data_IF_926437055857
#
_entry.id   IF_926437055857
#
_cell.length_a   1.000
_cell.length_b   1.000
_cell.length_c   1.000
_cell.angle_alpha   90.00
_cell.angle_beta   90.00
_cell.angle_gamma   90.00
#
_symmetry.space_group_name_H-M   'P 1'
#
loop_
_entity.id
_entity.type
_entity.pdbx_description
1 polymer ?
#
# COMPACT_ATOMS: atom_id res chain seq x y z
N UNK A 1 17.81 12.20 9.79
CA UNK A 1 19.41 13.40 9.03
C UNK A 1 20.13 13.19 10.17
N UNK A 2 19.29 14.31 10.84
CA UNK A 2 19.94 15.26 11.53
C UNK A 2 20.81 14.58 12.81
N UNK A 3 19.61 13.77 13.80
CA UNK A 3 20.30 13.16 14.95
C UNK A 3 21.47 12.00 14.82
N UNK A 4 21.06 11.26 13.24
CA UNK A 4 22.06 10.30 12.82
C UNK A 4 23.29 10.76 11.69
N UNK A 5 23.41 11.80 11.36
CA UNK A 5 23.83 12.15 10.29
C UNK A 5 24.32 11.38 9.19
N UNK A 6 22.81 11.04 8.70
CA UNK A 6 22.18 10.42 7.40
C UNK A 6 22.14 11.23 6.37
N UNK A 7 22.86 10.58 4.84
CA UNK A 7 22.00 11.52 3.72
C UNK A 7 21.60 10.37 3.14
N UNK A 8 20.19 10.04 3.46
CA UNK A 8 19.39 9.10 2.34
C UNK A 8 18.63 9.72 1.48
N UNK A 9 18.68 8.71 0.32
CA UNK A 9 17.86 9.05 -1.22
C UNK A 9 16.31 8.96 -0.81
N UNK A 10 15.80 9.66 -1.29
CA UNK A 10 14.06 9.93 -0.88
C UNK A 10 13.45 9.39 -2.41
N UNK A 11 12.68 7.86 -2.45
CA UNK A 11 12.35 7.23 -3.53
C UNK A 11 10.82 7.70 -3.48
N UNK A 12 10.23 8.53 -4.39
CA UNK A 12 8.96 8.47 -4.70
C UNK A 12 8.53 7.77 -5.99
N UNK A 13 7.16 6.81 -5.58
CA UNK A 13 6.89 6.22 -6.67
C UNK A 13 5.55 6.69 -7.36
N UNK A 14 5.50 7.12 -8.82
CA UNK A 14 3.95 7.83 -8.63
C UNK A 14 3.13 6.74 -9.74
N UNK A 15 1.91 6.15 -9.06
CA UNK A 15 0.95 5.66 -9.47
C UNK A 15 -0.07 5.81 -10.46
N UNK A 16 0.36 7.50 -10.60
CA UNK A 16 -0.88 8.51 -10.87
C UNK A 16 -1.80 8.73 -10.06
N UNK A 17 -2.04 8.54 -8.79
CA UNK A 17 -3.26 8.10 -7.89
C UNK A 17 -3.08 9.55 -6.92
N UNK A 18 -1.88 10.35 -6.83
CA UNK A 18 -1.72 11.03 -5.83
C UNK A 18 -2.79 11.91 -5.64
N UNK A 19 -2.83 12.12 -4.04
CA UNK A 19 -3.54 13.68 -3.96
C UNK A 19 -3.05 14.85 -4.19
N UNK A 20 -3.13 15.92 -4.40
CA UNK A 20 -1.99 17.22 -4.71
C UNK A 20 -2.05 17.61 -3.05
N UNK A 21 -2.73 17.26 -2.06
CA UNK A 21 -2.12 17.32 -0.80
C UNK A 21 -0.81 16.58 -0.25
N UNK A 22 -0.96 15.41 -1.41
CA UNK A 22 0.17 14.28 -0.81
C UNK A 22 1.95 14.93 -2.01
N UNK A 23 1.45 15.57 -2.75
CA UNK A 23 2.33 16.30 -3.74
C UNK A 23 2.79 17.20 -2.84
N UNK A 24 2.26 18.62 -2.53
CA UNK A 24 2.71 19.55 -1.25
C UNK A 24 3.35 18.49 -0.11
N UNK A 25 3.08 17.87 0.90
CA UNK A 25 3.42 17.38 1.78
C UNK A 25 5.05 16.72 1.57
N UNK A 26 5.00 15.67 0.39
CA UNK A 26 6.32 15.60 0.11
C UNK A 26 7.11 17.01 0.08
N UNK A 27 7.03 17.36 -0.86
CA UNK A 27 7.64 18.87 -1.01
C UNK A 27 8.10 19.47 -0.02
N UNK A 28 7.20 19.82 0.85
CA UNK A 28 7.58 20.31 2.24
C UNK A 28 8.25 19.80 3.14
N UNK A 29 8.31 18.47 3.09
CA UNK A 29 9.36 17.67 4.22
C UNK A 29 10.83 17.74 3.46
N UNK A 30 10.94 16.94 1.80
CA UNK A 30 12.25 17.15 1.34
C UNK A 30 12.77 18.56 1.37
N UNK A 31 11.73 19.58 0.92
CA UNK A 31 12.63 20.91 1.45
C UNK A 31 13.17 21.45 2.93
N UNK A 32 12.50 20.83 3.57
CA UNK A 32 12.97 21.12 4.95
C UNK A 32 14.10 20.26 5.77
N UNK A 33 14.09 18.94 5.14
CA UNK A 33 14.72 18.25 5.65
C UNK A 33 16.25 18.46 4.11
N UNK A 34 16.38 19.17 3.32
CA UNK A 34 17.27 19.19 2.51
C UNK A 34 17.50 17.69 1.96
N UNK A 35 17.18 17.04 1.27
CA UNK A 35 17.11 15.43 0.07
C UNK A 35 16.88 15.52 -0.63
N UNK A 36 17.49 14.58 -1.45
CA UNK A 36 17.34 14.51 -2.38
C UNK A 36 16.39 13.60 -2.98
N UNK A 37 15.21 13.92 -3.70
CA UNK A 37 14.19 12.80 -4.17
C UNK A 37 14.31 12.60 -5.43
N UNK A 38 14.09 11.19 -5.81
CA UNK A 38 13.87 10.78 -6.77
C UNK A 38 12.53 9.67 -7.34
N UNK A 39 11.62 10.54 -8.28
CA UNK A 39 10.67 10.68 -8.76
C UNK A 39 10.85 8.65 -9.75
N UNK A 40 10.09 8.04 -9.41
CA UNK A 40 9.72 6.97 -10.35
C UNK A 40 7.90 7.17 -10.96
N UNK A 41 8.16 7.58 -12.31
CA UNK A 41 7.04 7.62 -12.24
C UNK A 41 6.24 5.94 -13.24
N UNK A 42 5.18 5.32 -12.80
CA UNK A 42 4.78 4.09 -13.58
C UNK A 42 4.01 4.45 -14.71
N UNK A 43 4.14 3.65 -15.90
CA UNK A 43 3.19 3.82 -16.88
C UNK A 43 1.75 4.25 -16.87
N UNK A 44 1.27 5.49 -17.24
CA UNK A 44 -0.25 5.20 -16.45
C UNK A 44 -0.90 4.03 -17.34
N UNK A 45 -0.92 4.08 -18.89
CA UNK A 45 -1.62 3.19 -20.02
C UNK A 45 -1.01 2.05 -19.19
N UNK A 46 0.28 1.36 -18.73
CA UNK A 46 -0.26 -0.09 -18.26
C UNK A 46 -0.41 -0.56 -16.90
N UNK A 47 -0.24 1.02 -16.00
CA UNK A 47 -0.88 0.84 -14.29
C UNK A 47 -2.32 1.10 -14.65
N UNK A 48 -3.14 1.55 -15.62
CA UNK A 48 -4.62 2.24 -15.98
C UNK A 48 -4.94 0.48 -16.05
N UNK A 49 -4.60 -0.42 -17.05
CA UNK A 49 -5.06 -1.75 -17.55
C UNK A 49 -5.43 -2.41 -16.36
N UNK A 50 -3.77 -2.60 -15.74
CA UNK A 50 -3.92 -3.72 -15.32
C UNK A 50 -4.86 -3.07 -13.46
N UNK A 51 -4.47 -1.67 -12.72
CA UNK A 51 -6.29 -1.72 -12.32
C UNK A 51 -7.30 -2.00 -12.49
N UNK A 52 -7.74 -1.78 -14.07
CA UNK A 52 -8.85 -1.95 -14.37
C UNK A 52 -9.28 -3.45 -14.66
N UNK A 53 -8.24 -4.48 -14.68
CA UNK A 53 -8.28 -5.56 -14.52
C UNK A 53 -8.40 -6.11 -12.92
N UNK A 54 -8.17 -5.21 -12.50
CA UNK A 54 -8.57 -5.84 -10.54
C UNK A 54 -9.66 -5.63 -10.28
N UNK A 55 -10.45 -4.58 -11.06
CA UNK A 55 -11.89 -3.90 -10.98
C UNK A 55 -13.00 -5.13 -11.28
N UNK A 56 -12.69 -5.73 -12.65
CA UNK A 56 -12.98 -6.53 -13.45
C UNK A 56 -13.11 -8.08 -12.85
N UNK A 57 -12.07 -8.52 -12.04
CA UNK A 57 -11.71 -9.16 -11.72
C UNK A 57 -12.59 -9.95 -10.04
N UNK A 58 -13.19 -8.65 -9.59
CA UNK A 58 -14.16 -8.05 -8.72
C UNK A 58 -13.57 -9.26 -7.26
N UNK A 59 -12.43 -8.89 -7.11
CA UNK A 59 -11.55 -9.36 -5.93
C UNK A 59 -11.41 -7.98 -4.79
N UNK A 60 -11.33 -8.50 -3.97
CA UNK A 60 -11.21 -7.03 -2.63
C UNK A 60 -9.73 -6.88 -2.54
N UNK A 61 -8.54 -6.73 -3.16
CA UNK A 61 -7.80 -6.42 -3.05
C UNK A 61 -7.11 -5.63 -3.99
N UNK A 62 -7.69 -4.38 -4.32
CA UNK A 62 -7.31 -3.50 -5.53
C UNK A 62 -6.40 -2.71 -5.52
N UNK A 63 -5.82 -2.32 -4.41
CA UNK A 63 -4.38 -1.75 -4.61
C UNK A 63 -3.04 -2.55 -4.68
N UNK A 64 -3.39 -3.48 -4.78
CA UNK A 64 -2.09 -4.79 -5.69
C UNK A 64 -1.31 -4.37 -6.47
N UNK A 65 -2.18 -3.71 -7.59
CA UNK A 65 -1.28 -3.16 -8.60
C UNK A 65 -0.18 -1.92 -8.26
N UNK A 66 -0.94 -1.21 -7.14
CA UNK A 66 0.01 -0.47 -6.70
C UNK A 66 0.70 -0.17 -5.55
N UNK A 67 0.73 -1.05 -4.95
CA UNK A 67 1.63 -1.73 -4.13
C UNK A 67 2.56 -2.84 -4.62
N UNK A 68 2.35 -3.31 -5.41
CA UNK A 68 3.51 -4.30 -6.42
C UNK A 68 4.36 -3.44 -6.86
N UNK A 69 3.52 -2.19 -7.61
CA UNK A 69 4.42 -1.03 -8.43
C UNK A 69 5.65 -0.44 -7.11
N UNK A 70 5.19 -0.17 -6.23
CA UNK A 70 6.08 0.52 -5.11
C UNK A 70 7.30 0.14 -4.78
N UNK A 71 6.98 -1.56 -4.23
CA UNK A 71 7.67 -2.33 -3.90
C UNK A 71 8.72 -2.86 -5.11
N UNK A 72 8.48 -3.40 -6.18
CA UNK A 72 8.88 -3.62 -7.30
C UNK A 72 10.45 -2.41 -7.53
N UNK A 73 9.69 -0.93 -7.63
CA UNK A 73 10.34 -0.21 -7.86
C UNK A 73 11.10 -0.01 -7.35
N UNK A 74 10.87 0.59 -5.81
CA UNK A 74 11.81 0.29 -4.78
C UNK A 74 13.10 -0.63 -4.75
N UNK A 75 12.91 -1.66 -4.10
CA UNK A 75 13.64 -2.98 -4.72
C UNK A 75 14.66 -2.82 -6.16
N UNK A 76 13.84 -2.73 -7.16
CA UNK A 76 14.78 -2.76 -8.55
C UNK A 76 15.78 -1.30 -8.21
N UNK A 77 15.37 -0.40 -7.80
CA UNK A 77 16.47 0.81 -8.01
C UNK A 77 17.43 0.76 -7.07
N UNK A 78 17.06 0.07 -6.14
CA UNK A 78 18.26 -0.18 -4.79
C UNK A 78 18.96 -1.08 -5.22
N UNK A 79 18.92 -2.56 -5.54
CA UNK A 79 19.46 -2.68 -6.05
C UNK A 79 20.44 -2.86 -7.89
N UNK A 80 19.81 -1.70 -8.38
CA UNK A 80 20.78 -1.21 -9.68
C UNK A 80 21.31 0.04 -9.38
N UNK A 81 21.47 0.36 -8.10
CA UNK A 81 22.03 1.52 -7.57
C UNK A 81 23.17 0.77 -6.21
N UNK A 82 23.29 -0.81 -6.17
CA UNK A 82 23.64 -1.08 -5.35
C UNK A 82 23.38 -0.51 -3.53
N UNK A 83 22.29 -0.12 -3.41
CA UNK A 83 22.09 0.27 -2.26
C UNK A 83 21.67 -0.53 -1.26
N UNK A 84 21.82 -1.11 -0.05
CA UNK A 84 22.02 -1.72 0.80
C UNK A 84 21.28 -1.77 1.56
N UNK A 85 20.80 -0.82 2.20
CA UNK A 85 20.02 -0.48 3.38
C UNK A 85 18.46 0.51 3.22
N UNK A 86 17.30 0.02 3.22
CA UNK A 86 16.01 0.50 2.90
C UNK A 86 15.47 0.74 3.96
N UNK A 87 15.40 2.37 4.20
CA UNK A 87 14.26 2.72 5.54
C UNK A 87 12.75 2.74 5.32
N UNK A 88 12.03 2.05 5.87
CA UNK A 88 10.44 1.92 5.97
C UNK A 88 9.83 2.83 7.28
N UNK A 89 8.76 3.04 6.99
CA UNK A 89 8.05 3.62 8.12
C UNK A 89 7.22 3.14 8.28
N UNK A 90 7.04 1.50 7.89
CA UNK A 90 6.15 0.82 9.00
C UNK A 90 6.32 0.40 10.20
N UNK A 91 5.50 0.39 11.45
CA UNK A 91 5.72 0.07 13.09
C UNK A 91 4.46 -0.70 13.46
N UNK A 92 5.22 -0.65 14.65
CA UNK A 92 4.24 -1.81 15.57
C UNK A 92 3.13 -1.15 16.19
N UNK A 93 3.35 0.16 16.47
CA UNK A 93 3.11 1.30 17.39
C UNK A 93 1.23 1.26 16.27
N UNK A 94 1.15 1.16 15.46
CA UNK A 94 0.33 1.82 14.39
C UNK A 94 -0.28 0.54 13.34
N UNK A 95 0.36 -0.53 13.18
CA UNK A 95 0.18 -1.68 12.17
C UNK A 95 0.32 -3.02 12.97
N UNK A 96 0.53 -3.52 14.25
CA UNK A 96 0.72 -4.53 14.81
C UNK A 96 -0.31 -5.69 14.49
N UNK A 97 -1.72 -5.19 13.89
CA UNK A 97 -2.91 -5.84 14.01
C UNK A 97 -3.03 -6.08 12.23
N UNK A 98 -2.73 -7.17 11.68
CA UNK A 98 -2.73 -7.86 10.63
C UNK A 98 -4.01 -7.49 9.89
N UNK A 99 -4.54 -7.31 8.63
CA UNK A 99 -5.47 -7.64 7.76
C UNK A 99 -5.50 -9.19 7.50
N UNK A 100 -7.41 -9.81 7.38
CA UNK A 100 -7.03 -11.06 7.12
C UNK A 100 -6.45 -10.86 5.82
N UNK A 101 -6.19 -12.22 4.95
CA UNK A 101 -5.73 -12.34 3.72
C UNK A 101 -6.82 -12.39 2.89
N UNK A 102 -8.20 -12.38 3.34
CA UNK A 102 -9.56 -12.30 1.91
C UNK A 102 -9.17 -10.97 1.96
N UNK A 103 -8.35 -9.73 3.17
CA UNK A 103 -9.14 -8.61 2.40
C UNK A 103 -8.17 -8.13 1.20
N UNK A 104 -7.01 -8.57 1.99
CA UNK A 104 -5.64 -8.13 1.41
C UNK A 104 -4.44 -9.44 1.02
N UNK A 105 -4.68 -9.55 -0.30
CA UNK A 105 -3.72 -10.74 -0.65
C UNK A 105 -2.08 -9.71 -0.96
N UNK A 106 -1.21 -11.32 -0.85
CA UNK A 106 -0.17 -11.17 -1.00
C UNK A 106 0.29 -9.93 -2.41
N UNK A 107 0.72 -8.39 -2.22
CA UNK A 107 0.91 -7.99 -3.50
C UNK A 107 2.53 -8.31 -4.06
N UNK A 108 3.11 -9.08 -3.91
CA UNK A 108 4.67 -9.83 -3.75
C UNK A 108 4.06 -11.02 -4.98
N UNK A 109 2.85 -11.23 -5.10
CA UNK A 109 2.67 -12.67 -5.95
C UNK A 109 2.30 -11.90 -7.30
N UNK A 110 3.41 -12.46 -8.17
CA UNK A 110 3.16 -11.67 -9.50
C UNK A 110 2.90 -12.51 -10.55
N UNK A 111 2.36 -13.68 -9.99
CA UNK A 111 1.77 -14.97 -10.84
C UNK A 111 0.11 -14.48 -10.68
N UNK A 112 -0.24 -14.11 -9.05
CA UNK A 112 -1.68 -13.69 -9.52
C UNK A 112 -2.19 -12.55 -9.97
N UNK A 113 -0.89 -11.58 -10.01
CA UNK A 113 -1.04 -9.77 -10.56
C UNK A 113 -1.44 -10.74 -12.43
N UNK A 114 -0.36 -11.61 -12.72
CA UNK A 114 -0.43 -11.52 -14.05
C UNK A 114 -1.57 -13.03 -14.56
N UNK A 115 -2.09 -13.45 -13.81
CA UNK A 115 -3.39 -14.27 -14.18
C UNK A 115 -4.55 -12.99 -14.35
N UNK A 116 -4.58 -12.42 -13.26
CA UNK A 116 -5.86 -11.92 -13.38
C UNK A 116 -5.71 -10.78 -14.74
N UNK A 117 -4.17 -10.17 -14.96
CA UNK A 117 -3.97 -9.32 -16.52
C UNK A 117 -4.47 -9.79 -17.47
N UNK A 118 -3.97 -11.33 -17.44
CA UNK A 118 -4.23 -12.07 -18.70
C UNK A 118 -5.78 -12.04 -18.93
N UNK A 119 -6.37 -12.32 -17.86
CA UNK A 119 -7.78 -12.57 -18.44
C UNK A 119 -8.85 -11.06 -18.65
N UNK A 120 -8.33 -10.02 -18.29
CA UNK A 120 -8.89 -8.78 -18.32
C UNK A 120 -8.27 -7.79 -19.05
N UNK A 121 -6.81 -7.94 -18.78
CA UNK A 121 -5.57 -6.97 -19.62
C UNK A 121 -6.28 -6.77 -21.08
N UNK A 122 -5.86 -5.71 -21.71
CA UNK A 122 -6.05 -5.61 -23.14
C UNK A 122 -4.73 -5.00 -23.49
N UNK A 123 -3.65 -4.48 -22.89
CA UNK A 123 -2.37 -4.43 -22.99
C UNK A 123 -1.16 -4.97 -22.46
N UNK A 124 0.19 -5.21 -23.17
CA UNK A 124 0.82 -5.68 -22.22
C UNK A 124 1.81 -4.61 -21.61
N UNK A 125 2.16 -5.39 -20.35
CA UNK A 125 2.93 -5.01 -19.19
C UNK A 125 4.02 -5.36 -20.25
N UNK A 126 4.81 -3.87 -20.01
CA UNK A 126 6.20 -3.82 -20.99
C UNK A 126 7.55 -3.53 -19.92
N UNK A 127 6.91 -1.85 -19.43
CA UNK A 127 7.85 -0.95 -18.48
C UNK A 127 7.32 -1.03 -17.23
N UNK A 128 5.80 -1.73 -16.87
CA UNK A 128 5.42 -1.97 -15.71
C UNK A 128 6.66 -2.53 -14.50
N UNK A 129 6.35 -2.08 -13.28
CA UNK A 129 7.41 -2.66 -12.86
C UNK A 129 7.32 -3.99 -12.02
N UNK A 130 8.05 -5.22 -12.23
CA UNK A 130 8.06 -6.21 -11.41
C UNK A 130 8.82 -6.85 -10.88
N UNK A 131 8.29 -7.52 -9.57
CA UNK A 131 9.08 -8.47 -8.68
C UNK A 131 8.39 -9.91 -8.19
N UNK A 132 8.93 -11.05 -8.56
CA UNK A 132 8.54 -11.99 -7.99
C UNK A 132 8.76 -11.89 -6.75
N UNK A 133 8.55 -13.43 -5.66
CA UNK A 133 8.73 -13.95 -4.59
C UNK A 133 9.81 -14.23 -4.58
N UNK A 134 10.71 -14.29 -5.56
CA UNK A 134 11.71 -14.82 -5.69
C UNK A 134 12.67 -13.75 -5.30
N UNK A 135 12.54 -13.10 -6.30
CA UNK A 135 13.25 -11.65 -6.22
C UNK A 135 12.94 -11.28 -4.64
N UNK A 136 11.99 -11.21 -4.21
CA UNK A 136 11.80 -10.69 -2.72
C UNK A 136 12.54 -11.51 -1.62
N UNK A 137 12.01 -12.67 -1.76
CA UNK A 137 12.78 -13.63 -0.68
C UNK A 137 14.08 -13.95 -0.50
N UNK A 138 14.79 -13.92 -1.72
CA UNK A 138 15.86 -14.54 -2.00
C UNK A 138 16.80 -13.46 -2.51
N UNK A 139 16.59 -13.28 -3.82
CA UNK A 139 17.71 -12.20 -4.37
C UNK A 139 18.32 -11.10 -3.62
N UNK A 140 17.43 -10.33 -3.69
CA UNK A 140 17.65 -8.82 -2.78
C UNK A 140 17.82 -9.04 -1.71
N UNK A 141 17.49 -9.83 -0.60
CA UNK A 141 17.76 -10.26 0.51
C UNK A 141 19.48 -10.99 0.79
N UNK A 142 19.73 -11.89 -0.14
CA UNK A 142 20.87 -12.90 0.26
C UNK A 142 21.71 -12.38 -0.93
N UNK A 143 21.71 -12.17 -2.49
CA UNK A 143 22.64 -12.13 -3.46
C UNK A 143 22.70 -10.26 -3.75
N UNK A 144 21.59 -9.56 -3.34
CA UNK A 144 22.19 -7.95 -2.98
C UNK A 144 22.71 -7.73 -1.78
N UNK A 145 22.12 -8.08 -0.63
CA UNK A 145 22.82 -8.13 1.09
C UNK A 145 21.55 -7.08 1.17
N UNK A 146 20.48 -6.69 0.53
CA UNK A 146 19.52 -5.93 1.02
C UNK A 146 19.12 -5.88 2.16
N UNK A 147 18.73 -4.53 2.79
CA UNK A 147 18.45 -4.97 4.62
C UNK A 147 17.05 -3.98 4.66
N UNK A 148 16.02 -4.13 4.55
CA UNK A 148 14.70 -3.23 5.51
C UNK A 148 14.69 -2.97 6.52
N UNK A 149 14.66 -1.81 7.14
CA UNK A 149 14.86 -1.01 8.59
C UNK A 149 13.87 -0.07 9.03
N UNK A 150 13.24 -0.84 10.11
CA UNK A 150 11.75 0.24 10.34
C UNK A 150 12.63 1.01 11.66
N UNK A 151 12.77 2.20 11.66
CA UNK A 151 12.94 2.95 12.48
C UNK A 151 12.75 2.88 13.80
N UNK A 152 11.06 3.52 13.55
CA UNK A 152 10.21 3.32 14.39
C UNK A 152 9.73 2.30 15.30
N UNK A 153 10.49 1.48 15.33
CA UNK A 153 10.16 0.15 16.11
C UNK A 153 11.19 0.14 17.03
N UNK A 154 11.92 1.16 16.86
CA UNK A 154 13.42 1.26 17.61
C UNK A 154 13.23 2.15 19.19
N UNK A 155 12.38 3.32 18.65
CA UNK A 155 11.60 4.93 19.70
C UNK A 155 10.12 4.27 19.71
N UNK A 156 9.68 5.02 20.87
CA UNK A 156 8.51 5.46 21.21
C UNK A 156 7.95 6.22 20.46
N UNK A 157 6.70 5.48 19.58
CA UNK A 157 6.18 6.50 18.78
C UNK A 157 4.82 6.56 19.04
N UNK A 158 4.48 7.71 19.14
CA UNK A 158 3.06 7.88 19.07
C UNK A 158 2.71 8.69 17.77
N UNK A 159 1.64 8.35 17.56
CA UNK A 159 1.26 9.04 16.06
C UNK A 159 0.68 10.53 16.09
N UNK A 160 0.22 10.53 17.47
CA UNK A 160 -0.65 12.12 17.33
C UNK A 160 0.98 13.31 17.92
N UNK A 161 1.66 13.29 18.59
CA UNK A 161 2.94 13.63 18.68
C UNK A 161 3.54 13.41 17.25
N UNK A 162 3.71 12.85 16.58
CA UNK A 162 4.83 12.65 15.32
C UNK A 162 3.83 13.96 14.36
N UNK A 163 2.02 13.65 14.11
CA UNK A 163 1.70 14.38 13.14
C UNK A 163 1.57 16.08 13.50
N UNK A 164 1.57 16.48 15.10
CA UNK A 164 2.18 17.47 15.40
C UNK A 164 3.83 18.20 15.16
N UNK A 165 4.48 17.10 15.43
CA UNK A 165 6.17 17.72 15.04
C UNK A 165 5.89 17.78 13.44
N UNK A 166 5.40 17.13 12.75
CA UNK A 166 5.19 16.89 11.63
C UNK A 166 4.71 18.96 11.12
N UNK A 167 3.52 19.00 11.50
CA UNK A 167 3.00 20.05 11.45
C UNK A 167 3.70 21.08 11.58
N UNK A 168 3.95 21.21 12.74
CA UNK A 168 4.74 22.73 13.38
C UNK A 168 5.75 22.58 12.83
N UNK A 169 6.87 21.71 12.50
CA UNK A 169 8.29 21.76 11.80
C UNK A 169 8.41 22.20 10.20
N UNK A 170 7.56 21.26 9.21
CA UNK A 170 7.43 21.56 8.24
C UNK A 170 5.49 22.46 7.03
N UNK A 171 5.01 22.47 8.56
CA UNK A 171 3.66 22.67 7.55
C UNK A 171 2.79 21.70 7.08
N UNK A 172 3.26 20.28 7.58
CA UNK A 172 2.40 19.46 6.49
C UNK A 172 0.87 19.15 7.14
N UNK A 173 0.61 18.87 6.37
CA UNK A 173 -0.91 18.68 6.68
C UNK A 173 -1.73 16.99 6.69
N UNK A 174 -2.22 17.25 8.04
CA UNK A 174 -2.75 15.72 8.24
C UNK A 174 -3.76 15.47 7.34
N UNK A 175 -3.99 14.28 6.32
CA UNK A 175 -4.76 13.43 5.96
C UNK A 175 -6.02 13.22 6.80
N UNK A 176 -7.36 12.85 6.28
CA UNK A 176 -8.98 12.63 7.08
C UNK A 176 -8.70 11.57 7.80
N UNK A 177 -8.05 10.29 7.26
CA UNK A 177 -7.50 8.94 7.39
C UNK A 177 -6.53 8.59 7.09
N UNK A 178 -6.03 7.64 7.18
CA UNK A 178 -5.00 6.97 6.73
C UNK A 178 -5.02 6.49 5.32
N UNK A 179 -4.09 6.33 4.64
CA UNK A 179 -3.84 6.09 3.16
C UNK A 179 -4.58 7.45 2.17
N UNK A 180 -5.45 7.92 2.72
CA UNK A 180 -5.95 9.26 1.75
C UNK A 180 -4.88 9.67 1.15
N UNK A 181 -3.89 10.40 0.79
CA UNK A 181 -2.70 10.11 0.41
C UNK A 181 -2.91 10.02 -1.30
N UNK A 182 -3.27 9.02 -1.33
CA UNK A 182 -3.43 8.20 -2.59
C UNK A 182 -5.95 8.84 -2.65
N UNK A 183 -6.17 9.27 -3.80
CA UNK A 183 -7.74 9.88 -4.05
C UNK A 183 -7.97 7.87 -4.64
N UNK A 184 -7.14 7.68 -5.09
CA UNK A 184 -7.77 5.87 -5.49
C UNK A 184 -7.85 5.11 -4.22
N UNK A 185 -7.05 5.14 -3.20
CA UNK A 185 -7.17 4.70 -1.81
C UNK A 185 -8.23 4.94 -0.65
N UNK A 186 -8.52 5.94 -0.95
CA UNK A 186 -9.60 6.90 -0.32
C UNK A 186 -10.81 6.39 -1.29
N UNK A 187 -10.88 6.44 -2.14
CA UNK A 187 -12.32 5.59 -2.53
C UNK A 187 -12.59 3.69 -2.21
N UNK A 188 -11.29 4.04 -2.40
CA UNK A 188 -11.42 1.85 -2.19
C UNK A 188 -11.49 1.76 -1.05
N UNK A 189 -10.36 2.14 -0.14
CA UNK A 189 -11.06 1.70 1.67
C UNK A 189 -12.14 2.33 1.92
N UNK A 190 -12.20 3.48 1.85
CA UNK A 190 -13.01 4.37 2.46
C UNK A 190 -15.04 3.90 2.15
N UNK A 191 -14.95 3.38 0.91
CA UNK A 191 -16.10 2.87 -0.18
C UNK A 191 -16.50 2.05 -0.79
N UNK A 192 -15.58 1.16 -1.38
CA UNK A 192 -15.70 0.28 -2.26
C UNK A 192 -15.43 -0.98 -1.72
N UNK A 193 -14.32 -1.34 -0.70
CA UNK A 193 -13.98 -2.43 0.24
C UNK A 193 -15.47 -2.29 1.07
N UNK A 194 -15.79 -1.43 1.88
CA UNK A 194 -16.97 -1.47 3.09
C UNK A 194 -17.95 -1.88 1.83
N UNK A 195 -18.46 -1.41 0.91
CA UNK A 195 -20.35 -1.76 0.32
C UNK A 195 -19.68 -2.84 -0.79
N UNK A 196 -18.99 -2.89 -1.35
CA UNK A 196 -18.72 -4.70 -1.58
C UNK A 196 -18.65 -5.99 -0.84
N UNK A 197 -17.52 -5.65 -0.38
CA UNK A 197 -17.06 -6.93 0.21
C UNK A 197 -17.74 -6.99 2.08
N UNK A 198 -17.99 -5.67 2.62
CA UNK A 198 -18.15 -5.82 3.77
C UNK A 198 -17.02 -5.46 4.84
N UNK A 199 -15.78 -5.40 4.51
CA UNK A 199 -14.12 -5.11 4.68
C UNK A 199 -13.83 -3.80 5.49
N UNK A 200 -13.90 -3.28 6.50
CA UNK A 200 -13.48 -2.18 7.11
C UNK A 200 -12.11 -2.19 7.90
N UNK A 201 -11.50 -1.68 6.93
CA UNK A 201 -9.89 -1.76 7.19
C UNK A 201 -9.45 -0.97 8.46
N UNK A 202 -10.38 0.06 8.99
CA UNK A 202 -10.10 1.11 10.28
C UNK A 202 -10.14 -0.38 11.27
N UNK A 203 -10.76 -1.25 11.30
CA UNK A 203 -10.90 -1.89 12.36
C UNK A 203 -9.63 -2.66 12.92
N UNK A 204 -8.50 -3.09 11.59
CA UNK A 204 -7.63 -3.45 12.02
C UNK A 204 -6.14 -2.58 12.47
N UNK A 205 -6.23 -1.41 11.85
CA UNK A 205 -6.12 0.01 12.35
C UNK A 205 -6.18 0.61 13.74
N UNK A 206 -7.68 0.73 14.14
CA UNK A 206 -7.63 0.86 15.26
C UNK A 206 -7.36 -0.07 16.47
N UNK A 207 -7.52 -1.66 16.16
CA UNK A 207 -7.28 -2.43 16.85
C UNK A 207 -5.83 -2.35 17.26
N UNK A 208 -4.99 -2.20 16.35
CA UNK A 208 -3.73 -1.75 16.85
C UNK A 208 -3.46 -0.59 17.20
N UNK A 209 -3.78 0.61 17.39
CA UNK A 209 -3.87 2.25 18.44
C UNK A 209 -4.21 0.92 19.41
N UNK A 210 -4.99 0.25 19.96
CA UNK A 210 -5.73 0.62 21.33
C UNK A 210 -4.95 -0.46 21.57
N UNK A 211 -4.43 -1.76 21.32
CA UNK A 211 -3.00 -2.59 21.63
C UNK A 211 -2.04 -1.92 22.33
N UNK A 212 -1.41 -0.83 21.31
CA UNK A 212 -0.33 0.61 21.85
C UNK A 212 -0.87 1.53 22.86
N UNK A 213 -2.03 1.29 23.16
CA UNK A 213 -2.51 2.38 24.36
C UNK A 213 -2.74 4.38 23.33
N UNK A 214 -3.17 3.76 22.54
CA UNK A 214 -2.66 5.31 21.56
C UNK A 214 -4.69 5.78 20.83
N UNK A 215 -5.49 4.84 21.43
CA UNK A 215 -6.58 4.84 21.44
C UNK A 215 -7.72 4.12 22.32
N UNK A 216 -8.77 4.43 22.82
CA UNK A 216 -9.67 3.32 23.73
C UNK A 216 -10.56 2.89 22.66
N UNK A 217 -10.80 2.06 23.20
CA UNK A 217 -12.09 0.70 22.82
C UNK A 217 -13.37 1.71 21.92
N UNK A 218 -13.85 2.44 23.51
CA UNK A 218 -15.00 3.28 23.38
C UNK A 218 -14.88 4.34 21.90
N UNK A 219 -13.58 5.06 22.41
CA UNK A 219 -13.29 5.67 20.92
C UNK A 219 -13.36 5.11 19.62
N UNK A 220 -12.73 4.03 19.09
CA UNK A 220 -13.04 3.49 18.29
C UNK A 220 -14.26 3.30 17.89
N UNK A 221 -14.88 2.44 18.29
CA UNK A 221 -16.62 2.06 18.67
C UNK A 221 -17.60 3.22 18.05
N UNK A 222 -17.05 4.17 18.67
CA UNK A 222 -17.71 5.72 18.22
C UNK A 222 -17.17 5.82 16.56
N UNK A 223 -15.70 6.07 16.12
CA UNK A 223 -15.50 6.11 14.75
C UNK A 223 -16.06 5.06 14.10
N UNK A 224 -15.77 4.09 14.03
CA UNK A 224 -16.49 2.59 13.69
C UNK A 224 -18.41 2.80 13.35
N UNK A 225 -19.05 3.86 13.97
CA UNK A 225 -20.21 4.24 14.01
C UNK A 225 -20.88 4.80 12.65
N UNK A 226 -19.82 5.14 11.91
CA UNK A 226 -19.83 5.78 10.80
C UNK A 226 -19.59 5.74 9.56
N UNK A 227 -19.75 5.88 8.55
CA UNK A 227 -19.38 5.71 7.40
C UNK A 227 -17.80 6.17 7.21
N UNK A 228 -16.90 5.82 6.81
CA UNK A 228 -15.32 6.53 6.89
C UNK A 228 -15.65 8.24 5.91
N UNK A 229 -16.38 7.91 4.99
CA UNK A 229 -16.25 9.01 3.98
C UNK A 229 -17.69 9.04 3.45
N UNK A 230 -18.54 10.20 2.84
CA UNK A 230 -20.13 10.21 2.47
C UNK A 230 -20.04 11.09 1.81
N UNK A 231 -19.15 12.14 1.76
CA UNK A 231 -19.20 13.55 1.07
C UNK A 231 -18.15 13.37 -0.05
N UNK A 232 -18.33 13.48 -1.15
CA UNK A 232 -17.45 13.54 -2.27
C UNK A 232 -17.71 12.65 -3.16
N UNK A 233 -18.62 11.47 -2.79
CA UNK A 233 -18.82 9.66 -3.10
C UNK A 233 -18.47 10.16 -4.86
N UNK A 234 -19.63 10.61 -5.39
CA UNK A 234 -20.03 10.65 -6.38
C UNK A 234 -19.02 11.43 -7.62
N UNK A 235 -17.97 12.47 -7.02
CA UNK A 235 -17.02 13.37 -7.42
C UNK A 235 -16.00 12.01 -7.45
N UNK A 236 -15.99 11.27 -6.79
CA UNK A 236 -14.61 10.10 -7.10
C UNK A 236 -15.18 9.20 -7.66
N UNK A 237 -16.57 8.86 -7.71
CA UNK A 237 -16.71 7.98 -8.64
C UNK A 237 -16.64 8.66 -10.16
N UNK A 238 -16.93 9.50 -10.44
CA UNK A 238 -16.47 9.98 -11.23
C UNK A 238 -14.95 10.50 -11.98
N UNK A 239 -13.90 10.79 -11.08
CA UNK A 239 -12.56 10.71 -10.92
C UNK A 239 -11.74 9.62 -11.59
N UNK A 240 -12.45 8.68 -10.36
CA UNK A 240 -12.13 6.84 -10.92
C UNK A 240 -12.09 6.43 -12.12
N UNK A 241 -13.32 6.34 -12.28
CA UNK A 241 -13.95 6.07 -14.09
C UNK A 241 -13.42 7.01 -15.04
N UNK A 242 -13.31 8.42 -15.20
CA UNK A 242 -12.36 9.11 -15.81
C UNK A 242 -11.02 8.74 -15.81
N UNK A 243 -10.50 8.55 -14.72
CA UNK A 243 -8.80 7.86 -14.98
C UNK A 243 -8.76 6.51 -15.34
N UNK A 244 -9.82 5.64 -15.42
CA UNK A 244 -9.85 4.36 -15.85
C UNK A 244 -10.46 4.38 -17.26
N UNK A 245 -10.77 5.51 -17.49
CA UNK A 245 -11.21 5.45 -18.90
C UNK A 245 -12.64 4.61 -19.23
N UNK A 246 -13.15 4.81 -18.06
CA UNK A 246 -14.78 3.68 -18.57
C UNK A 246 -16.23 4.80 -18.06
N UNK A 247 -16.99 4.51 -18.26
CA UNK A 247 -18.43 5.10 -17.70
C UNK A 247 -18.68 4.46 -16.21
N UNK A 248 -19.49 5.87 -15.55
CA UNK A 248 -19.33 5.91 -14.07
C UNK A 248 -19.97 4.62 -13.70
N UNK A 249 -21.22 4.41 -14.96
CA UNK A 249 -22.10 3.36 -14.83
C UNK A 249 -21.38 1.73 -14.94
N UNK A 250 -20.49 1.62 -16.06
CA UNK A 250 -19.54 0.53 -15.66
C UNK A 250 -19.01 0.32 -14.23
N UNK A 251 -18.15 1.44 -14.14
CA UNK A 251 -17.81 1.11 -12.64
C UNK A 251 -18.57 0.53 -11.69
N UNK A 252 -20.12 1.58 -11.38
CA UNK A 252 -21.18 1.47 -10.35
C UNK A 252 -21.61 0.06 -10.58
N UNK A 253 -21.46 -0.77 -11.95
CA UNK A 253 -22.16 -2.06 -12.46
C UNK A 253 -21.28 -2.91 -11.38
N UNK A 254 -19.84 -2.77 -11.60
CA UNK A 254 -18.91 -3.53 -10.89
C UNK A 254 -19.25 -4.12 -9.00
N UNK A 255 -19.90 -2.86 -9.00
CA UNK A 255 -20.35 -2.90 -7.52
C UNK A 255 -21.19 -4.50 -7.67
N UNK A 256 -22.37 -3.94 -8.73
CA UNK A 256 -23.53 -5.75 -8.18
C UNK A 256 -22.49 -7.04 -8.69
N UNK A 257 -21.43 -6.70 -9.24
CA UNK A 257 -21.06 -8.30 -9.86
C UNK A 257 -21.02 -9.05 -8.41
N UNK A 258 -20.55 -10.68 -8.75
CA UNK A 258 -20.60 -11.47 -7.45
C UNK A 258 -18.92 -11.07 -7.05
N UNK A 259 -18.89 -11.42 -5.80
CA UNK A 259 -17.70 -11.34 -5.44
C UNK A 259 -16.85 -12.39 -6.04
N UNK A 260 -15.43 -12.35 -5.80
CA UNK A 260 -14.66 -13.40 -5.58
C UNK A 260 -13.15 -13.34 -4.69
N UNK A 261 -12.34 -13.95 -5.02
CA UNK A 261 -11.08 -13.93 -3.88
C UNK A 261 -9.86 -14.14 -4.43
N UNK A 262 -9.00 -14.09 -4.25
CA UNK A 262 -7.72 -14.91 -4.91
C UNK A 262 -7.51 -16.34 -4.99
N UNK A 263 -8.40 -16.78 -4.43
CA UNK A 263 -8.36 -18.52 -4.61
C UNK A 263 -9.18 -18.57 -6.10
N UNK A 264 -9.93 -17.57 -6.37
CA UNK A 264 -10.59 -18.04 -7.69
C UNK A 264 -9.57 -17.44 -9.39
N UNK A 265 -8.36 -16.99 -8.60
CA UNK A 265 -7.54 -17.07 -9.57
C UNK A 265 -6.00 -18.01 -9.34
N UNK A 266 -5.11 -17.89 -10.44
CA UNK A 266 -3.85 -19.05 -10.19
C UNK A 266 -2.73 -17.79 -9.20
N UNK A 267 -2.34 -18.75 -8.06
CA UNK A 267 -1.76 -18.17 -7.65
C UNK A 267 0.08 -18.64 -7.16
N UNK A 268 0.77 -18.62 -6.28
CA UNK A 268 1.60 -19.31 -5.43
C UNK A 268 1.07 -19.23 -4.01
N UNK A 269 -0.24 -18.71 -3.92
CA UNK A 269 -0.38 -19.27 -2.43
C UNK A 269 0.13 -20.61 -1.08
N UNK A 270 0.03 -21.57 -2.07
CA UNK A 270 0.55 -22.76 -1.53
C UNK A 270 2.05 -22.98 -1.17
N UNK A 271 2.60 -21.99 -2.22
CA UNK A 271 4.19 -22.44 -2.48
C UNK A 271 4.37 -21.25 -0.86
N UNK A 272 3.82 -20.15 -1.01
CA UNK A 272 4.01 -18.84 -0.09
C UNK A 272 4.16 -19.35 1.17
N UNK A 273 2.96 -20.31 1.66
CA UNK A 273 2.67 -20.75 2.80
C UNK A 273 3.59 -21.74 3.22
N UNK A 274 3.99 -22.44 2.27
CA UNK A 274 4.79 -23.77 2.70
C UNK A 274 6.35 -23.05 3.02
N UNK A 275 6.98 -22.10 2.08
CA UNK A 275 8.13 -21.61 2.09
C UNK A 275 8.01 -21.22 3.91
N UNK A 276 7.28 -20.05 4.56
CA UNK A 276 6.84 -19.56 5.16
C UNK A 276 6.73 -20.31 6.74
N UNK A 277 6.10 -21.19 6.54
CA UNK A 277 6.15 -22.94 7.79
C UNK A 277 7.47 -23.44 7.66
N UNK A 278 8.24 -23.64 6.68
CA UNK A 278 9.54 -23.97 6.64
C UNK A 278 10.52 -23.21 7.14
N UNK A 279 10.72 -21.76 6.94
CA UNK A 279 11.16 -20.67 7.64
C UNK A 279 11.37 -20.39 8.85
N UNK A 280 9.92 -20.52 9.09
CA UNK A 280 9.61 -20.58 10.62
C UNK A 280 9.77 -21.65 11.37
N UNK A 281 9.58 -22.71 11.07
CA UNK A 281 10.33 -24.12 11.51
C UNK A 281 11.79 -24.16 11.82
N UNK A 282 12.91 -23.46 10.53
CA UNK A 282 14.17 -23.51 11.05
C UNK A 282 14.18 -22.03 11.49
N UNK A 283 13.73 -21.55 12.20
CA UNK A 283 13.95 -19.69 13.19
C UNK A 283 14.68 -19.27 12.61
N UNK A 284 14.90 -19.61 11.14
CA UNK A 284 15.21 -18.15 9.61
C UNK A 284 14.66 -17.31 9.37
N UNK A 285 13.12 -17.42 9.58
CA UNK A 285 12.26 -15.94 9.88
C UNK A 285 11.99 -16.09 11.15
N UNK A 286 12.72 -15.41 12.24
CA UNK A 286 11.63 -14.69 13.39
C UNK A 286 10.35 -13.84 12.44
N UNK A 287 8.97 -14.20 13.03
CA UNK A 287 7.79 -13.74 12.68
C UNK A 287 8.22 -12.10 12.22
N UNK A 288 8.94 -11.48 12.22
CA UNK A 288 9.03 -10.05 11.65
C UNK A 288 7.76 -9.75 10.89
N UNK A 289 6.91 -9.16 11.63
CA UNK A 289 5.74 -8.80 11.49
C UNK A 289 5.50 -8.19 10.77
N UNK A 290 5.20 -8.13 8.94
CA UNK A 290 5.22 -7.11 8.36
C UNK A 290 3.71 -6.72 7.67
#
# INVERSE_FOLDING_TARGET
>A
KKELNLNPIVIHVDTGWNSLESVNNIEKIIDGLKLDLETIVVPWNEMRDLQLSFFKAQVPHLDTPQDHAFFASMYNYAAKNKIKYILNGGNFSTECVREPLEWHYHASDLKHIKDIHSKFGSIKLNKFPTADIFKYKIYYRYFKNMRVIQPLNYIKYIKADAIDFLEKKFGWEQYSHKHYESRFTKFYEGFWLINKFGYDKRKAHYSSLILTNQMTRDEALKKLSSPPYTEEIDDDFEYVANKLEISVDDLKFFLTKKNKTFRDYKSNYNLINFFTKLLTLLRLEKRIIQ
#
